data_IF_534180226095
#
_entry.id   IF_534180226095
#
_cell.length_a   1.000
_cell.length_b   1.000
_cell.length_c   1.000
_cell.angle_alpha   90.00
_cell.angle_beta   90.00
_cell.angle_gamma   90.00
#
_symmetry.space_group_name_H-M   'P 1'
#
loop_
_entity.id
_entity.type
_entity.pdbx_description
1 polymer ?
#
# COMPACT_ATOMS: atom_id res chain seq x y z
N UNK A 1 29.01 7.12 0.84
CA UNK A 1 28.93 5.93 1.67
C UNK A 1 27.82 7.06 2.40
N UNK A 2 26.44 6.70 2.69
CA UNK A 2 25.50 7.00 3.47
C UNK A 2 25.38 5.87 4.57
N UNK A 3 25.66 6.82 6.14
CA UNK A 3 26.36 6.03 7.20
C UNK A 3 24.35 5.46 8.03
N UNK A 4 24.57 4.12 8.52
CA UNK A 4 23.74 2.94 8.73
C UNK A 4 22.57 4.15 9.22
N UNK A 5 22.70 4.88 10.42
CA UNK A 5 21.95 5.64 11.06
C UNK A 5 21.27 6.48 9.78
N UNK A 6 21.62 7.18 9.26
CA UNK A 6 20.67 8.50 8.27
C UNK A 6 20.17 7.10 7.76
N UNK A 7 20.20 6.09 6.91
CA UNK A 7 19.91 5.19 6.36
C UNK A 7 18.27 4.89 6.69
N UNK A 8 18.58 4.35 8.06
CA UNK A 8 17.25 3.99 9.02
C UNK A 8 16.61 5.21 9.45
N UNK A 9 16.79 6.50 9.66
CA UNK A 9 16.07 7.59 9.28
C UNK A 9 15.32 7.98 8.59
N UNK A 10 16.07 7.65 7.40
CA UNK A 10 15.32 8.18 5.74
C UNK A 10 14.01 6.54 5.64
N UNK A 11 14.44 5.38 5.97
CA UNK A 11 13.33 4.22 6.14
C UNK A 11 12.30 4.53 6.99
N UNK A 12 12.47 5.13 8.11
CA UNK A 12 11.67 5.09 9.25
C UNK A 12 10.38 6.30 8.78
N UNK A 13 11.12 7.67 7.92
CA UNK A 13 10.06 8.65 7.21
C UNK A 13 9.05 8.17 6.50
N UNK A 14 10.23 6.97 5.57
CA UNK A 14 9.25 6.60 4.28
C UNK A 14 7.93 5.67 4.90
N UNK A 15 8.45 5.02 5.85
CA UNK A 15 7.36 4.20 6.13
C UNK A 15 6.32 4.72 7.10
N UNK A 16 6.33 6.25 7.77
CA UNK A 16 5.63 6.93 8.53
C UNK A 16 4.59 7.63 7.82
N UNK A 17 5.22 8.23 6.36
CA UNK A 17 4.62 8.87 5.03
C UNK A 17 3.47 7.24 4.52
N UNK A 18 4.15 6.12 3.70
CA UNK A 18 3.48 4.98 3.81
C UNK A 18 2.59 4.83 4.96
N UNK A 19 2.40 4.88 6.05
CA UNK A 19 1.57 4.78 6.93
C UNK A 19 0.23 5.75 7.00
N UNK A 20 0.33 6.96 6.62
CA UNK A 20 -0.18 7.83 6.78
C UNK A 20 -1.23 7.82 5.35
N UNK A 21 -0.85 7.67 3.90
CA UNK A 21 -0.63 6.83 2.71
C UNK A 21 -1.83 6.06 2.69
N UNK A 22 -1.51 4.60 3.35
CA UNK A 22 -1.91 3.97 3.45
C UNK A 22 -3.80 3.96 4.06
N UNK A 23 -3.73 4.42 5.40
CA UNK A 23 -5.05 5.02 6.42
C UNK A 23 -5.84 6.06 5.17
N UNK A 24 -4.93 6.71 4.75
CA UNK A 24 -5.90 7.75 3.55
C UNK A 24 -6.37 7.10 2.51
N UNK A 25 -5.67 6.29 2.16
CA UNK A 25 -6.79 5.04 1.18
C UNK A 25 -7.29 4.24 1.59
N UNK A 26 -7.54 3.89 2.83
CA UNK A 26 -8.48 2.64 3.41
C UNK A 26 -9.88 3.74 4.05
N UNK A 27 -9.65 5.43 3.99
CA UNK A 27 -10.29 6.16 4.52
C UNK A 27 -11.41 6.64 3.03
N UNK A 28 -10.18 6.76 2.16
CA UNK A 28 -11.29 6.98 0.90
C UNK A 28 -12.01 5.98 0.29
N UNK A 29 -11.37 4.53 0.19
CA UNK A 29 -12.60 4.02 -0.15
C UNK A 29 -13.57 3.62 1.00
N UNK A 30 -13.10 3.73 1.96
CA UNK A 30 -14.56 3.35 2.97
C UNK A 30 -15.57 4.43 2.87
N UNK A 31 -15.01 5.78 2.57
CA UNK A 31 -16.24 6.65 2.14
C UNK A 31 -16.60 6.72 1.37
N UNK A 32 -15.73 6.63 -0.18
CA UNK A 32 -16.40 6.25 -1.41
C UNK A 32 -17.13 5.22 -1.77
N UNK A 33 -17.29 3.67 -1.17
CA UNK A 33 -18.15 2.90 -0.85
C UNK A 33 -19.22 3.53 -0.19
N UNK A 34 -19.30 3.93 0.93
CA UNK A 34 -20.74 4.27 1.84
C UNK A 34 -21.61 5.81 1.40
N UNK A 35 -21.12 6.60 0.60
CA UNK A 35 -21.03 7.66 -0.10
C UNK A 35 -20.65 7.71 -1.50
N UNK A 36 -21.55 7.53 -2.85
CA UNK A 36 -21.12 7.45 -4.29
C UNK A 36 -20.89 9.17 -4.22
N UNK A 37 -21.25 9.88 -4.25
CA UNK A 37 -20.98 11.68 -4.25
C UNK A 37 -19.48 12.07 -3.85
N UNK A 38 -19.33 11.32 -2.71
CA UNK A 38 -17.85 11.76 -1.67
C UNK A 38 -16.64 11.94 -3.00
N UNK A 39 -15.79 13.25 -3.23
CA UNK A 39 -14.51 12.97 -3.67
C UNK A 39 -13.49 13.47 -3.22
N UNK A 40 -12.53 12.20 -3.43
CA UNK A 40 -11.32 11.84 -2.72
C UNK A 40 -10.51 13.53 -3.01
N UNK A 41 -9.19 13.85 -2.27
CA UNK A 41 -8.50 14.78 -2.48
C UNK A 41 -7.55 14.49 -3.79
N UNK A 42 -7.51 13.01 -3.84
CA UNK A 42 -6.41 12.20 -4.84
C UNK A 42 -7.18 12.46 -5.77
N UNK A 43 -8.65 12.53 -6.11
CA UNK A 43 -9.11 12.78 -7.84
C UNK A 43 -9.08 14.20 -8.12
N UNK A 44 -7.47 14.19 -9.34
CA UNK A 44 -7.46 14.92 -9.41
C UNK A 44 -7.73 15.62 -11.01
N UNK A 45 -8.41 14.49 -11.94
CA UNK A 45 -9.00 14.47 -13.52
C UNK A 45 -9.51 13.62 -13.29
N UNK A 46 -11.13 13.39 -14.42
CA UNK A 46 -11.83 12.44 -14.88
C UNK A 46 -10.90 11.11 -15.58
N UNK A 47 -9.75 11.53 -15.58
CA UNK A 47 -8.61 10.50 -16.13
C UNK A 47 -7.59 9.99 -15.08
N UNK A 48 -7.80 10.79 -13.99
CA UNK A 48 -7.04 10.34 -12.52
C UNK A 48 -7.49 10.48 -11.38
N UNK A 49 -8.67 9.05 -10.99
CA UNK A 49 -9.48 9.12 -9.74
C UNK A 49 -8.84 7.83 -8.90
N UNK A 50 -8.17 8.42 -7.96
CA UNK A 50 -8.05 7.57 -7.13
C UNK A 50 -8.64 6.67 -6.28
N UNK A 51 -9.98 7.36 -6.50
CA UNK A 51 -11.52 7.21 -5.81
C UNK A 51 -12.50 6.02 -6.08
N UNK A 52 -12.16 5.97 -7.90
CA UNK A 52 -12.42 4.76 -8.84
C UNK A 52 -11.97 4.22 -8.47
N UNK A 53 -10.05 4.28 -8.52
CA UNK A 53 -9.31 2.72 -8.57
C UNK A 53 -9.24 2.04 -7.22
N UNK A 54 -9.28 2.93 -6.04
CA UNK A 54 -9.45 2.16 -4.75
C UNK A 54 -10.81 1.54 -4.74
N UNK A 55 -12.22 1.78 -4.92
CA UNK A 55 -13.48 1.18 -5.11
C UNK A 55 -13.80 -0.02 -6.10
N UNK A 56 -12.76 -0.50 -7.07
CA UNK A 56 -12.81 -1.12 -8.40
C UNK A 56 -12.28 -2.66 -7.16
N UNK A 57 -12.63 -3.57 -8.20
CA UNK A 57 -12.41 -4.78 -7.69
C UNK A 57 -10.73 -5.64 -7.64
N UNK A 58 -9.89 -4.40 -7.73
CA UNK A 58 -8.42 -4.73 -7.85
C UNK A 58 -8.43 -3.69 -6.27
N UNK A 59 -9.09 -3.56 -5.82
CA UNK A 59 -8.71 -2.24 -4.36
C UNK A 59 -8.69 -3.26 -3.46
N UNK A 60 -9.71 -4.42 -3.67
CA UNK A 60 -9.39 -5.18 -2.93
C UNK A 60 -8.92 -6.78 -2.74
N UNK A 61 -8.60 -7.33 -1.56
CA UNK A 61 -7.56 -8.40 -2.50
C UNK A 61 -6.49 -8.50 -3.37
N UNK A 62 -5.90 -7.80 -4.18
CA UNK A 62 -5.74 -7.44 -5.20
C UNK A 62 -6.33 -7.84 -6.88
N UNK A 63 -7.76 -8.32 -6.40
CA UNK A 63 -8.54 -8.72 -7.48
C UNK A 63 -8.65 -10.35 -7.93
N UNK A 64 -7.55 -11.47 -6.65
CA UNK A 64 -6.89 -12.34 -6.67
C UNK A 64 -8.17 -13.26 -5.99
N UNK A 65 -8.83 -12.66 -5.05
CA UNK A 65 -9.32 -13.58 -3.94
C UNK A 65 -10.95 -13.47 -3.88
N UNK A 66 -11.70 -14.21 -3.85
CA UNK A 66 -12.96 -14.36 -4.10
C UNK A 66 -13.89 -13.22 -3.25
N UNK A 67 -14.99 -12.72 -3.41
CA UNK A 67 -15.40 -12.41 -2.46
C UNK A 67 -15.82 -12.56 -0.65
N UNK A 68 -15.71 -13.72 -0.36
CA UNK A 68 -15.88 -14.68 0.59
C UNK A 68 -15.06 -14.60 1.41
N UNK A 69 -13.38 -14.35 0.76
CA UNK A 69 -12.32 -15.03 1.57
C UNK A 69 -12.21 -13.92 2.16
N UNK A 70 -11.51 -14.76 3.38
CA UNK A 70 -10.76 -14.05 4.45
C UNK A 70 -9.58 -12.66 4.19
N UNK A 71 -9.19 -13.46 2.83
CA UNK A 71 -7.88 -12.16 2.32
C UNK A 71 -8.63 -11.33 1.27
N UNK A 72 -10.26 -11.54 1.49
CA UNK A 72 -10.47 -10.14 0.17
C UNK A 72 -10.24 -8.80 1.11
N UNK A 73 -9.50 -8.62 1.90
CA UNK A 73 -9.38 -7.44 2.39
C UNK A 73 -9.05 -6.00 1.25
N UNK A 74 -9.49 -4.54 1.64
CA UNK A 74 -8.46 -3.49 1.15
C UNK A 74 -7.12 -3.37 1.20
N UNK A 75 -6.68 -3.38 -0.15
CA UNK A 75 -5.18 -3.47 -0.39
C UNK A 75 -4.40 -2.32 0.40
N UNK A 76 -5.00 -1.00 0.84
CA UNK A 76 -4.60 -0.01 1.60
C UNK A 76 -4.47 -0.88 3.16
N UNK A 77 -4.85 -1.53 3.73
CA UNK A 77 -4.92 -2.38 4.76
C UNK A 77 -3.92 -3.02 4.68
N UNK A 78 -3.03 -3.89 3.40
CA UNK A 78 -2.32 -4.94 3.37
C UNK A 78 -1.02 -3.94 3.57
N UNK A 79 -1.25 -3.06 2.41
CA UNK A 79 0.07 -1.77 2.90
C UNK A 79 0.45 -1.43 4.39
N UNK A 80 -0.75 -1.09 5.13
CA UNK A 80 -0.67 -0.35 6.00
C UNK A 80 -0.02 -1.51 6.94
N UNK A 81 -0.49 -2.89 7.04
CA UNK A 81 0.30 -3.83 7.83
C UNK A 81 1.84 -3.76 7.48
N UNK A 82 2.13 -4.26 6.23
CA UNK A 82 3.47 -4.06 5.95
C UNK A 82 4.16 -2.62 6.46
N UNK A 83 3.80 -1.82 6.49
CA UNK A 83 4.82 -0.35 6.70
C UNK A 83 4.45 -0.59 8.62
N UNK A 84 3.69 -0.66 9.02
CA UNK A 84 3.70 -1.13 10.35
C UNK A 84 4.64 -1.83 11.09
N UNK A 85 4.94 -3.10 10.19
CA UNK A 85 5.20 -4.06 10.32
C UNK A 85 7.23 -3.79 9.97
N UNK A 86 7.35 -3.26 8.67
CA UNK A 86 8.63 -2.52 8.45
C UNK A 86 8.79 -1.91 9.49
N UNK A 87 8.20 -0.86 9.82
CA UNK A 87 8.93 0.12 10.88
C UNK A 87 9.44 -0.79 12.30
N UNK A 88 8.76 -1.50 12.52
CA UNK A 88 8.72 -2.34 13.92
C UNK A 88 10.44 -3.11 13.68
N UNK A 89 10.25 -3.92 12.16
CA UNK A 89 11.67 -5.06 12.33
C UNK A 89 12.93 -3.61 11.75
N UNK A 90 12.91 -2.26 11.08
CA UNK A 90 13.52 -1.36 11.04
C UNK A 90 14.20 -1.07 12.44
N UNK A 91 14.11 -1.32 13.73
CA UNK A 91 14.82 -0.95 15.01
C UNK A 91 15.45 -2.38 14.84
N UNK A 92 15.12 -3.43 14.47
CA UNK A 92 15.84 -4.56 15.17
C UNK A 92 17.07 -5.70 14.25
N UNK A 93 17.80 -4.26 13.96
CA UNK A 93 18.58 -4.59 12.95
C UNK A 93 19.90 -5.91 12.92
N UNK A 94 20.18 -5.65 14.12
CA UNK A 94 21.52 -6.56 14.82
C UNK A 94 21.24 -8.17 14.27
N UNK A 95 20.09 -8.03 13.67
CA UNK A 95 19.48 -9.90 13.16
C UNK A 95 19.80 -10.19 12.20
N UNK A 96 20.49 -11.02 11.63
CA UNK A 96 20.93 -11.68 10.39
C UNK A 96 19.63 -12.16 9.21
N UNK A 97 18.94 -12.86 10.52
CA UNK A 97 17.08 -12.73 10.50
C UNK A 97 16.32 -12.33 9.74
N UNK A 98 16.21 -10.82 10.77
CA UNK A 98 15.23 -9.83 10.57
C UNK A 98 15.70 -9.04 9.17
N UNK A 99 17.01 -9.15 8.82
CA UNK A 99 17.31 -7.91 7.31
C UNK A 99 16.91 -8.90 6.81
N UNK A 100 17.39 -10.87 6.11
CA UNK A 100 16.73 -11.28 5.13
C UNK A 100 14.84 -11.13 5.03
N UNK A 101 14.24 -11.10 5.83
CA UNK A 101 13.39 -11.33 6.17
C UNK A 101 12.27 -9.57 5.63
N UNK A 102 13.11 -8.86 5.93
CA UNK A 102 12.90 -7.33 5.73
C UNK A 102 12.82 -7.32 4.48
N UNK A 103 14.35 -7.80 3.78
CA UNK A 103 14.42 -7.71 2.04
C UNK A 103 13.18 -8.59 1.22
N UNK A 104 13.25 -10.13 1.49
CA UNK A 104 11.65 -11.00 1.11
C UNK A 104 10.69 -9.92 1.25
N UNK A 105 10.17 -10.04 2.19
CA UNK A 105 8.77 -8.74 2.21
C UNK A 105 8.80 -7.48 1.30
N UNK A 106 10.06 -6.84 0.97
CA UNK A 106 9.86 -6.00 0.25
C UNK A 106 10.29 -5.99 -1.13
N UNK A 107 10.45 -7.39 -1.71
CA UNK A 107 10.70 -7.64 -2.76
C UNK A 107 9.01 -8.43 -3.19
N UNK A 108 8.49 -8.65 -2.20
CA UNK A 108 7.02 -9.63 -2.07
C UNK A 108 6.41 -8.22 -2.91
N UNK A 109 6.16 -7.22 -1.61
CA UNK A 109 5.42 -5.91 -2.14
C UNK A 109 5.93 -4.91 -3.20
N UNK A 110 7.21 -5.17 -3.44
CA UNK A 110 7.50 -4.38 -5.46
C UNK A 110 7.32 -4.85 -6.87
N UNK A 111 6.62 -6.52 -6.03
CA UNK A 111 5.76 -7.49 -7.27
C UNK A 111 4.85 -7.08 -7.61
N UNK A 112 4.17 -6.91 -5.75
CA UNK A 112 2.67 -6.20 -6.12
C UNK A 112 2.65 -4.89 -6.40
N UNK A 113 3.76 -3.47 -6.34
CA UNK A 113 3.18 -2.60 -7.03
C UNK A 113 3.44 -2.68 -8.49
N UNK A 114 4.37 -3.68 -8.91
CA UNK A 114 4.82 -3.73 -10.70
C UNK A 114 3.21 -4.31 -10.91
N UNK A 115 2.75 -5.10 -10.39
CA UNK A 115 1.56 -5.80 -10.91
C UNK A 115 0.24 -4.76 -10.78
N UNK A 116 0.04 -3.90 -9.33
CA UNK A 116 -1.01 -3.26 -9.38
C UNK A 116 -0.81 -1.62 -10.56
N UNK A 117 0.53 -1.70 -10.70
CA UNK A 117 0.74 -0.66 -11.82
C UNK A 117 0.25 -1.16 -12.99
N UNK A 118 0.52 -2.30 -13.61
CA UNK A 118 -0.36 -2.68 -14.48
C UNK A 118 -1.54 -3.22 -14.98
N UNK A 119 -2.21 -3.14 -13.81
CA UNK A 119 -3.65 -2.43 -13.66
C UNK A 119 -4.06 -1.49 -14.09
N UNK A 120 -3.47 -0.53 -13.11
CA UNK A 120 -3.94 0.69 -13.27
C UNK A 120 -3.54 1.38 -14.57
N UNK A 121 -2.20 0.96 -15.48
CA UNK A 121 -2.53 1.81 -16.59
C UNK A 121 -3.09 0.48 -17.92
N UNK A 122 -3.18 -1.15 -18.10
CA UNK A 122 -3.94 -1.07 -19.31
C UNK A 122 -4.71 -1.93 -18.77
N UNK A 123 -5.48 -2.02 -17.38
CA UNK A 123 -6.96 -1.96 -17.34
C UNK A 123 -8.20 -0.85 -17.26
N UNK A 124 -7.38 -0.17 -16.04
CA UNK A 124 -7.84 0.76 -15.13
C UNK A 124 -8.26 2.10 -16.21
N UNK A 125 -6.99 2.40 -16.81
CA UNK A 125 -6.59 3.17 -17.50
C UNK A 125 -7.03 4.89 -16.84
N UNK A 126 -6.13 4.65 -15.40
CA UNK A 126 -6.45 6.03 -14.54
C UNK A 126 -4.52 6.01 -13.86
#
# INVERSE_FOLDING_TARGET
MVSLFVYRQIATVLFLVGIGLSFYAFYVETRKANDPSYRAACDISERMSCSRVLTSRWGRGFGLFKSDSIFNLPDALFALIYYCLSLILNRSYRSKTIARLRVVFSVITNLGSVYLGYILYFVLHD
#
